data_IF_028563823819
#
_entry.id   IF_028563823819
#
_cell.length_a   1.000
_cell.length_b   1.000
_cell.length_c   1.000
_cell.angle_alpha   90.00
_cell.angle_beta   90.00
_cell.angle_gamma   90.00
#
_symmetry.space_group_name_H-M   'P 1'
#
loop_
_entity.id
_entity.type
_entity.pdbx_description
1 polymer ?
#
# COMPACT_ATOMS: atom_id res chain seq x y z
N UNK A 1 -4.66 -15.45 13.60
CA UNK A 1 -3.90 -14.57 13.51
C UNK A 1 -2.82 -13.96 14.82
N UNK A 2 -1.78 -13.38 14.67
CA UNK A 2 -0.91 -12.90 15.83
C UNK A 2 -1.45 -11.89 16.76
N UNK A 3 -1.39 -11.13 17.82
CA UNK A 3 -2.29 -10.10 18.49
C UNK A 3 -1.09 -9.03 17.93
N UNK A 4 0.63 -9.55 18.35
CA UNK A 4 1.59 -8.71 17.92
C UNK A 4 2.84 -9.26 17.00
N UNK A 5 3.47 -8.66 16.06
CA UNK A 5 4.57 -8.66 15.90
C UNK A 5 5.80 -8.27 16.26
N UNK A 6 7.10 -9.12 16.84
CA UNK A 6 8.17 -8.43 16.99
C UNK A 6 9.09 -7.88 15.74
N UNK A 7 9.45 -6.92 15.48
CA UNK A 7 10.60 -6.10 14.45
C UNK A 7 11.99 -6.26 14.76
N UNK A 8 12.75 -6.22 14.05
CA UNK A 8 14.60 -6.44 14.30
C UNK A 8 14.72 -4.80 14.91
N UNK A 9 13.83 -3.74 14.76
CA UNK A 9 14.43 -2.39 15.15
C UNK A 9 13.05 -1.26 14.80
N UNK A 10 13.36 -0.46 15.57
CA UNK A 10 12.29 0.93 15.42
C UNK A 10 12.59 1.26 13.90
N UNK A 11 12.26 2.90 13.65
CA UNK A 11 12.86 3.56 12.54
C UNK A 11 14.37 3.57 11.92
N UNK A 12 14.85 3.53 13.38
CA UNK A 12 16.59 3.06 13.23
C UNK A 12 17.06 2.05 14.25
N UNK A 13 18.12 1.72 13.69
CA UNK A 13 18.41 0.48 13.91
C UNK A 13 18.64 0.04 15.45
N UNK A 14 19.22 1.26 16.43
CA UNK A 14 19.70 1.47 17.93
C UNK A 14 18.55 1.49 18.74
N UNK A 15 16.76 1.93 18.08
CA UNK A 15 16.21 1.35 18.52
C UNK A 15 15.47 -0.03 18.93
N UNK A 16 15.46 -0.06 19.76
CA UNK A 16 15.47 -1.91 20.55
C UNK A 16 14.32 -1.33 21.89
N UNK A 17 13.75 -1.93 21.90
CA UNK A 17 12.80 -3.03 21.57
C UNK A 17 12.13 -2.55 20.57
N UNK A 18 11.78 -3.55 19.55
CA UNK A 18 10.73 -3.10 18.52
C UNK A 18 9.64 -3.75 18.37
N UNK A 19 8.24 -3.36 18.20
CA UNK A 19 6.72 -4.29 17.82
C UNK A 19 5.66 -3.12 17.38
N UNK A 20 5.11 -4.12 16.45
CA UNK A 20 3.76 -3.83 16.72
C UNK A 20 2.67 -4.72 16.92
N UNK A 21 1.41 -3.88 17.57
CA UNK A 21 0.35 -4.56 18.57
C UNK A 21 -0.70 -3.84 18.43
N UNK A 22 -1.89 -4.77 18.24
CA UNK A 22 -3.54 -4.15 18.86
C UNK A 22 -3.28 -3.52 20.14
N UNK A 23 -3.84 -2.39 20.88
CA UNK A 23 -4.12 -2.12 22.00
C UNK A 23 -5.34 -2.74 22.79
N UNK A 24 -6.15 -3.01 21.98
CA UNK A 24 -7.10 -3.65 22.69
C UNK A 24 -7.04 -5.54 22.48
N UNK A 25 -5.63 -5.66 22.48
CA UNK A 25 -5.17 -7.18 22.18
C UNK A 25 -5.65 -7.92 21.25
N UNK A 26 -6.89 -7.59 20.40
CA UNK A 26 -6.98 -7.93 19.20
C UNK A 26 -6.06 -8.84 18.33
N UNK A 27 -6.13 -9.70 17.05
CA UNK A 27 -5.27 -9.81 16.14
C UNK A 27 -4.86 -8.58 15.09
N UNK A 28 -3.64 -8.89 14.76
CA UNK A 28 -3.26 -8.11 13.87
C UNK A 28 -4.28 -8.01 12.50
N UNK A 29 -4.27 -6.94 11.85
CA UNK A 29 -5.33 -6.79 10.56
C UNK A 29 -4.75 -7.56 9.82
N UNK A 30 -3.15 -7.91 9.62
CA UNK A 30 -2.90 -8.16 8.16
C UNK A 30 -1.71 -9.97 8.42
N UNK A 31 -1.74 -9.84 7.82
CA UNK A 31 -0.69 -12.25 7.61
C UNK A 31 0.32 -11.63 6.51
N UNK A 32 1.66 -11.74 7.02
CA UNK A 32 3.11 -12.06 6.58
C UNK A 32 2.97 -13.13 5.64
N UNK A 33 2.67 -12.86 4.30
CA UNK A 33 3.03 -14.00 3.60
C UNK A 33 4.21 -14.74 3.21
N UNK A 34 5.03 -13.02 2.64
CA UNK A 34 6.92 -13.07 2.37
C UNK A 34 7.65 -12.72 2.85
N UNK A 35 8.69 -12.43 3.34
CA UNK A 35 9.74 -11.44 3.90
C UNK A 35 10.05 -11.59 5.35
N UNK A 36 10.11 -10.11 5.62
CA UNK A 36 10.26 -9.59 6.81
C UNK A 36 10.29 -8.13 6.96
N UNK A 37 8.90 -7.42 7.10
CA UNK A 37 8.98 -5.85 6.87
C UNK A 37 9.15 -5.89 8.36
N UNK A 38 10.03 -4.39 8.07
CA UNK A 38 10.41 -3.62 9.21
C UNK A 38 9.93 -2.61 9.59
N UNK A 39 9.95 -1.90 10.67
CA UNK A 39 8.93 -0.37 10.96
C UNK A 39 8.79 0.18 9.65
N UNK A 40 9.41 0.81 9.46
CA UNK A 40 8.69 1.99 8.30
C UNK A 40 8.74 1.12 6.78
N UNK A 41 8.53 0.05 7.03
CA UNK A 41 7.96 -0.74 5.81
C UNK A 41 6.84 -1.22 6.00
N UNK A 42 6.05 -1.42 7.42
CA UNK A 42 4.71 -1.04 8.02
C UNK A 42 4.29 0.05 8.04
N UNK A 43 4.52 0.77 8.13
CA UNK A 43 4.19 2.56 8.51
C UNK A 43 3.42 2.58 7.23
N UNK A 44 4.65 2.63 5.12
CA UNK A 44 4.46 2.42 4.25
C UNK A 44 3.27 2.07 3.56
N UNK A 45 3.30 0.43 4.12
CA UNK A 45 1.83 -0.59 4.03
C UNK A 45 1.01 -0.55 4.63
N UNK A 46 0.57 0.34 5.62
CA UNK A 46 -0.70 0.62 6.67
C UNK A 46 -1.44 2.33 6.12
N UNK A 47 0.04 3.07 5.80
CA UNK A 47 -0.53 4.27 5.07
C UNK A 47 -1.19 4.44 3.65
N UNK A 48 -0.29 3.67 3.02
CA UNK A 48 -0.34 3.36 1.28
C UNK A 48 -1.82 2.40 1.77
N UNK A 49 -2.27 1.74 2.28
CA UNK A 49 -3.49 0.71 2.36
C UNK A 49 -5.08 1.98 2.82
N UNK A 50 -4.59 2.77 3.81
CA UNK A 50 -5.80 3.49 4.11
C UNK A 50 -6.09 4.39 2.84
N UNK A 51 -5.14 5.41 1.95
CA UNK A 51 -4.78 6.08 0.97
C UNK A 51 -5.55 4.91 -0.77
N UNK A 52 -5.45 3.91 -0.19
CA UNK A 52 -5.38 3.14 -1.99
C UNK A 52 -7.34 2.62 -1.44
N UNK A 53 -7.85 2.49 -0.17
CA UNK A 53 -9.12 2.14 0.41
C UNK A 53 -10.10 3.12 -0.01
N UNK A 54 -9.90 4.33 0.58
CA UNK A 54 -10.35 5.98 0.46
C UNK A 54 -10.69 6.02 -1.14
N UNK A 55 -9.58 6.05 -1.81
CA UNK A 55 -9.78 6.24 -3.42
C UNK A 55 -10.48 5.47 -4.13
N UNK A 56 -10.41 4.11 -3.84
CA UNK A 56 -11.37 3.14 -4.39
C UNK A 56 -12.92 3.45 -3.81
N UNK A 57 -12.97 3.52 -2.55
CA UNK A 57 -14.51 4.45 -1.80
C UNK A 57 -14.81 5.42 -2.56
N UNK A 58 -13.95 6.58 -3.16
CA UNK A 58 -14.60 8.00 -3.73
C UNK A 58 -15.04 7.57 -5.03
N UNK A 59 -14.16 6.92 -6.01
CA UNK A 59 -14.29 6.60 -7.11
C UNK A 59 -14.77 5.38 -7.70
N UNK A 60 -14.68 4.12 -6.89
CA UNK A 60 -15.83 2.97 -7.30
C UNK A 60 -14.80 2.31 -8.24
N UNK A 61 -13.69 2.76 -8.71
CA UNK A 61 -12.67 2.49 -9.10
C UNK A 61 -11.53 1.21 -8.49
N UNK A 62 -10.70 0.66 -9.17
CA UNK A 62 -9.46 -0.62 -7.97
C UNK A 62 -8.48 1.06 -8.14
N UNK A 63 -7.18 0.93 -6.80
CA UNK A 63 -6.66 1.80 -6.98
C UNK A 63 -5.36 1.27 -6.71
N UNK A 64 -4.12 2.19 -6.98
CA UNK A 64 -2.73 1.66 -6.39
C UNK A 64 -2.19 3.08 -5.77
N UNK A 65 -1.60 2.70 -5.15
CA UNK A 65 0.08 3.96 -4.56
C UNK A 65 0.95 3.13 -4.30
N UNK A 66 2.33 4.05 -4.35
CA UNK A 66 3.68 4.07 -4.43
C UNK A 66 4.30 4.42 -3.35
N UNK A 67 4.28 4.20 -2.36
CA UNK A 67 4.87 5.12 -0.98
C UNK A 67 6.58 4.88 -0.52
N UNK A 68 6.87 5.84 0.15
CA UNK A 68 8.40 6.02 0.04
C UNK A 68 8.35 7.13 1.43
N UNK A 69 9.16 6.22 2.44
CA UNK A 69 9.28 6.92 3.69
C UNK A 69 8.36 8.09 4.15
N UNK A 70 7.19 6.67 4.48
CA UNK A 70 6.00 7.37 4.92
C UNK A 70 5.00 8.12 4.01
N UNK A 71 5.35 8.53 2.62
CA UNK A 71 4.63 9.63 2.18
C UNK A 71 4.44 8.74 0.81
N UNK A 72 3.26 9.04 0.05
CA UNK A 72 2.89 8.36 -1.17
C UNK A 72 3.61 9.50 -2.16
N UNK A 73 4.67 8.62 -2.90
CA UNK A 73 5.09 9.15 -4.24
C UNK A 73 4.00 9.57 -5.56
N UNK A 74 3.00 8.39 -5.42
CA UNK A 74 2.03 8.67 -6.26
C UNK A 74 0.76 7.67 -6.02
N UNK A 75 -0.30 8.50 -6.21
CA UNK A 75 -1.14 7.48 -6.09
C UNK A 75 -2.43 7.43 -7.43
N UNK A 76 -2.90 6.44 -7.61
CA UNK A 76 -3.69 6.69 -8.89
C UNK A 76 -5.01 5.09 -9.00
N UNK A 77 -5.93 5.42 -9.89
CA UNK A 77 -7.02 4.35 -10.28
C UNK A 77 -6.78 3.84 -11.49
N UNK A 78 -7.49 2.86 -11.59
CA UNK A 78 -7.48 1.58 -12.87
C UNK A 78 -7.71 2.51 -14.03
N UNK A 79 -7.62 3.65 -14.39
CA UNK A 79 -8.35 4.14 -15.68
C UNK A 79 -7.12 3.25 -16.90
N UNK A 80 -7.51 3.10 -17.80
CA UNK A 80 -6.85 2.55 -19.23
C UNK A 80 -5.66 3.62 -19.37
N UNK A 81 -4.66 2.97 -20.02
CA UNK A 81 -3.63 3.83 -20.60
C UNK A 81 -3.60 4.03 -22.28
N UNK A 82 -2.91 5.05 -22.50
CA UNK A 82 -3.40 5.47 -23.94
C UNK A 82 -1.63 4.78 -24.30
N UNK A 83 -1.37 4.59 -25.82
CA UNK A 83 -0.07 4.05 -26.24
C UNK A 83 1.26 4.65 -26.09
N UNK A 84 1.09 6.18 -25.64
CA UNK A 84 1.51 7.16 -25.49
C UNK A 84 1.98 6.86 -23.83
N UNK A 85 1.46 6.97 -22.78
CA UNK A 85 1.17 6.54 -21.19
C UNK A 85 2.28 5.76 -21.07
N UNK A 86 1.88 4.51 -22.26
CA UNK A 86 2.40 3.24 -21.56
C UNK A 86 3.64 3.33 -22.11
N UNK A 87 3.58 4.03 -23.21
CA UNK A 87 5.65 4.25 -23.24
C UNK A 87 6.31 4.94 -22.45
N UNK A 88 5.46 6.07 -21.78
CA UNK A 88 6.08 7.20 -20.61
C UNK A 88 5.97 6.23 -19.47
N UNK A 89 5.23 5.30 -19.04
CA UNK A 89 5.14 4.44 -17.71
C UNK A 89 6.17 3.45 -17.79
N UNK A 90 6.90 2.77 -19.60
CA UNK A 90 7.77 1.95 -19.86
C UNK A 90 6.92 0.14 -19.31
N UNK A 91 5.92 0.69 -19.56
CA UNK A 91 4.57 -0.65 -19.87
C UNK A 91 4.16 -1.21 -21.06
N UNK A 92 5.02 -0.38 -22.62
CA UNK A 92 4.16 -0.71 -23.79
C UNK A 92 4.46 -2.12 -23.95
N UNK A 93 5.34 -2.88 -23.16
CA UNK A 93 6.20 -3.91 -23.77
C UNK A 93 5.10 -5.54 -23.08
N UNK A 94 4.49 -5.38 -21.77
CA UNK A 94 3.82 -5.93 -20.86
C UNK A 94 2.32 -6.54 -21.20
N UNK A 95 2.23 -5.87 -22.41
CA UNK A 95 1.53 -7.29 -23.23
C UNK A 95 -0.14 -6.00 -22.78
N UNK A 96 -1.33 -7.18 -22.34
CA UNK A 96 -2.76 -6.31 -21.82
C UNK A 96 -1.98 -6.43 -20.21
N UNK A 97 -3.03 -4.46 -20.21
CA UNK A 97 -2.61 -4.63 -18.86
C UNK A 97 -4.01 -4.82 -17.83
N UNK A 98 -3.96 -5.42 -16.99
CA UNK A 98 -5.59 -4.70 -16.00
C UNK A 98 -5.61 -3.91 -15.70
N UNK A 99 -7.41 -3.49 -14.74
CA UNK A 99 -7.64 -2.30 -14.32
C UNK A 99 -6.37 -1.45 -12.99
N UNK A 100 -6.00 -2.98 -12.07
CA UNK A 100 -4.91 -2.78 -11.53
C UNK A 100 -3.67 -2.38 -11.69
N UNK A 101 -2.89 -3.21 -12.73
CA UNK A 101 -1.99 -3.05 -13.30
C UNK A 101 -1.62 -1.22 -13.95
N UNK A 102 -2.80 -0.99 -14.68
CA UNK A 102 -2.80 0.15 -14.72
C UNK A 102 -2.62 1.59 -13.84
N UNK A 103 -3.90 1.19 -12.80
CA UNK A 103 -3.56 2.11 -11.91
C UNK A 103 -1.96 2.01 -11.04
N UNK A 104 -1.32 0.89 -10.88
CA UNK A 104 0.09 0.76 -10.18
C UNK A 104 0.77 1.31 -11.41
N UNK A 105 0.65 1.69 -12.63
CA UNK A 105 1.33 1.78 -13.61
C UNK A 105 1.48 3.35 -13.48
N UNK A 106 0.29 4.09 -13.34
CA UNK A 106 -0.02 5.22 -12.98
C UNK A 106 0.74 5.82 -11.92
N UNK A 107 -0.14 5.28 -10.81
CA UNK A 107 0.83 5.96 -9.68
C UNK A 107 2.43 5.45 -9.25
N UNK A 108 3.04 4.75 -9.73
CA UNK A 108 4.49 4.92 -9.59
C UNK A 108 4.94 5.57 -11.28
N UNK A 109 4.71 6.08 -12.50
CA UNK A 109 4.97 6.94 -13.08
C UNK A 109 4.49 8.06 -12.90
N UNK A 110 3.87 8.53 -11.81
CA UNK A 110 3.88 10.24 -11.54
C UNK A 110 5.07 10.22 -10.92
N UNK A 111 5.77 9.56 -10.71
CA UNK A 111 7.31 10.12 -10.06
C UNK A 111 8.11 8.75 -10.10
N UNK A 112 9.03 8.02 -10.65
CA UNK A 112 9.29 6.99 -10.99
C UNK A 112 10.89 6.85 -10.06
N UNK A 113 11.23 8.06 -9.88
CA UNK A 113 12.22 8.44 -9.04
C UNK A 113 12.10 8.69 -7.55
N UNK A 114 11.42 8.93 -7.13
CA UNK A 114 11.02 8.55 -5.77
C UNK A 114 10.15 7.44 -5.90
N UNK A 115 9.50 6.93 -6.41
CA UNK A 115 9.04 5.77 -6.79
C UNK A 115 9.99 4.21 -6.37
N UNK A 116 11.26 4.78 -6.25
CA UNK A 116 12.54 3.76 -6.70
C UNK A 116 13.00 2.84 -5.17
N UNK A 117 12.35 1.65 -5.08
CA UNK A 117 12.54 0.97 -3.45
C UNK A 117 11.04 1.44 -2.80
N UNK A 118 9.73 1.93 -3.13
CA UNK A 118 8.48 1.42 -2.79
C UNK A 118 8.13 0.89 -1.84
N UNK A 119 7.19 1.13 -1.08
CA UNK A 119 5.84 -0.24 -0.60
C UNK A 119 4.94 0.67 -1.67
N UNK A 120 4.33 -0.84 -1.79
CA UNK A 120 3.34 -0.90 -2.61
C UNK A 120 1.58 -0.57 -2.29
N UNK A 121 0.63 -0.23 -2.00
CA UNK A 121 -0.52 -0.94 -1.90
C UNK A 121 -1.63 -0.74 -3.23
N UNK A 122 -2.42 -1.98 -3.06
CA UNK A 122 -3.25 -1.95 -3.89
C UNK A 122 -4.63 -2.58 -3.27
N UNK A 123 -5.35 -1.87 -3.84
CA UNK A 123 -6.78 -2.04 -3.14
C UNK A 123 -7.92 -3.09 -3.30
N UNK A 124 -7.48 -4.02 -4.43
CA UNK A 124 -8.30 -5.34 -4.95
C UNK A 124 -7.00 -6.47 -4.83
N UNK A 125 -7.40 -7.25 -4.93
CA UNK A 125 -6.47 -9.00 -5.11
C UNK A 125 -5.52 -8.59 -6.35
N UNK A 126 -4.36 -8.66 -6.19
CA UNK A 126 -3.13 -8.78 -6.90
C UNK A 126 -3.03 -9.75 -7.93
N UNK A 127 -3.43 -9.25 -9.17
CA UNK A 127 -3.81 -10.41 -10.53
C UNK A 127 -2.00 -10.51 -10.64
N UNK A 128 -2.07 -11.52 -11.97
CA UNK A 128 -1.13 -11.75 -12.54
C UNK A 128 -0.40 -10.66 -13.64
N UNK A 129 -1.16 -9.93 -14.29
CA UNK A 129 -0.64 -8.44 -14.84
C UNK A 129 0.77 -7.88 -13.83
N UNK A 130 -0.35 -6.95 -12.50
CA UNK A 130 0.23 -6.70 -11.28
C UNK A 130 1.65 -6.95 -11.51
N UNK A 131 1.12 -8.41 -11.01
CA UNK A 131 2.25 -8.72 -10.29
C UNK A 131 3.39 -8.80 -11.25
N UNK A 132 3.90 -9.00 -12.36
CA UNK A 132 4.86 -9.45 -13.38
C UNK A 132 5.33 -7.83 -13.96
N UNK A 133 4.47 -7.12 -13.56
CA UNK A 133 4.91 -5.54 -13.58
C UNK A 133 5.24 -5.13 -12.81
N UNK A 134 5.21 -5.82 -11.26
CA UNK A 134 6.26 -5.25 -10.24
C UNK A 134 7.47 -6.39 -9.96
N UNK A 135 7.44 -6.99 -10.41
CA UNK A 135 8.63 -7.94 -10.63
C UNK A 135 9.91 -7.41 -11.45
N UNK A 136 9.69 -6.35 -12.16
CA UNK A 136 10.16 -5.84 -12.97
C UNK A 136 11.10 -4.46 -12.25
N UNK A 137 10.48 -4.10 -11.10
CA UNK A 137 10.28 -3.07 -10.32
C UNK A 137 11.41 -2.92 -9.42
N UNK A 138 12.14 -1.91 -9.36
CA UNK A 138 12.70 -2.00 -7.52
C UNK A 138 11.70 -1.71 -6.20
N UNK A 139 11.44 -2.09 -5.71
CA UNK A 139 10.50 -1.65 -4.30
C UNK A 139 10.74 -2.82 -3.80
N UNK A 140 10.29 -2.75 -2.11
CA UNK A 140 10.61 -3.08 -1.04
C UNK A 140 9.51 -3.47 -0.54
N UNK A 141 8.30 -4.11 -0.98
CA UNK A 141 7.15 -4.80 -0.79
C UNK A 141 6.03 -4.36 -1.08
N UNK A 142 4.98 -5.10 -0.63
CA UNK A 142 3.53 -4.59 -1.21
C UNK A 142 2.39 -5.01 0.03
N UNK A 143 1.00 -4.86 0.03
CA UNK A 143 0.28 -4.86 0.72
C UNK A 143 -1.18 -4.69 -0.23
N UNK A 144 -2.22 -6.07 -0.50
CA UNK A 144 -3.26 -6.05 -0.89
C UNK A 144 -4.04 -6.71 0.02
N UNK A 145 -5.24 -7.12 -0.35
CA UNK A 145 -6.32 -7.73 0.54
C UNK A 145 -6.15 -9.45 0.11
N UNK A 146 -5.64 -9.78 -1.01
CA UNK A 146 -4.99 -11.15 -1.55
C UNK A 146 -4.41 -11.23 -2.47
N UNK A 147 -3.87 -12.50 -2.92
CA UNK A 147 -3.04 -12.44 -4.41
C UNK A 147 -3.87 -13.78 -5.11
N UNK A 148 -3.85 -13.61 -6.53
CA UNK A 148 -3.89 -14.75 -7.10
C UNK A 148 -2.52 -15.48 -7.08
N UNK A 149 -2.90 -16.97 -7.02
CA UNK A 149 -1.99 -17.76 -6.88
C UNK A 149 -0.69 -18.09 -7.65
N UNK A 150 -0.25 -17.85 -9.12
CA UNK A 150 0.35 -17.16 -9.94
C UNK A 150 1.29 -15.95 -9.41
N UNK A 151 0.41 -14.67 -9.52
CA UNK A 151 0.81 -13.79 -8.69
C UNK A 151 1.72 -13.46 -7.52
N UNK A 152 1.18 -14.45 -6.63
CA UNK A 152 1.95 -15.00 -5.38
C UNK A 152 3.58 -14.85 -5.77
N UNK A 153 3.12 -16.31 -6.39
CA UNK A 153 4.59 -16.99 -6.92
C UNK A 153 5.39 -15.98 -7.90
N UNK A 154 5.02 -15.45 -8.47
CA UNK A 154 6.01 -14.27 -9.30
C UNK A 154 6.34 -13.19 -7.95
N UNK A 155 5.83 -13.10 -7.06
CA UNK A 155 6.45 -12.06 -6.09
C UNK A 155 7.16 -12.40 -5.01
N UNK A 156 6.62 -13.88 -4.82
CA UNK A 156 7.32 -14.99 -3.92
C UNK A 156 8.95 -14.80 -4.46
N UNK A 157 9.42 -15.25 -5.76
CA UNK A 157 10.70 -14.71 -6.45
C UNK A 157 11.22 -14.11 -6.25
N UNK A 158 10.91 -12.73 -6.19
CA UNK A 158 11.70 -11.21 -5.95
C UNK A 158 12.43 -10.97 -4.65
N UNK A 159 13.34 -10.32 -5.08
CA UNK A 159 14.26 -10.11 -4.23
C UNK A 159 14.82 -11.52 -4.01
N UNK A 160 15.32 -12.93 -4.12
CA UNK A 160 16.13 -13.87 -4.15
C UNK A 160 15.06 -14.35 -2.87
N UNK A 161 13.81 -14.50 -3.27
CA UNK A 161 12.77 -14.88 -1.69
C UNK A 161 12.40 -13.68 -0.58
N UNK A 162 13.48 -12.46 -1.03
CA UNK A 162 13.22 -12.05 0.93
C UNK A 162 11.88 -10.75 0.58
N UNK A 163 11.32 -10.61 -0.49
CA UNK A 163 10.58 -9.29 -1.03
C UNK A 163 9.31 -9.54 0.02
N UNK A 164 8.39 -8.82 0.57
CA UNK A 164 8.15 -8.67 1.29
C UNK A 164 6.30 -8.45 1.11
N UNK A 165 5.72 -9.10 1.06
CA UNK A 165 3.96 -9.56 0.81
C UNK A 165 3.21 -9.57 2.10
N UNK A 166 2.28 -8.69 2.01
CA UNK A 166 1.45 -8.50 2.86
C UNK A 166 0.13 -8.43 2.30
N UNK A 167 -0.75 -9.71 3.56
CA UNK A 167 -2.23 -9.46 3.09
C UNK A 167 -2.92 -8.96 4.46
N UNK A 168 -3.90 -8.04 3.88
CA UNK A 168 -4.57 -6.90 4.96
C UNK A 168 -5.99 -7.55 4.90
N UNK A 169 -6.79 -7.84 6.18
CA UNK A 169 -7.98 -8.35 6.45
C UNK A 169 -8.57 -6.59 5.71
N UNK A 170 -9.21 -6.70 4.52
CA UNK A 170 -9.94 -5.70 3.71
C UNK A 170 -11.52 -4.97 4.52
N UNK A 171 -11.90 -6.27 5.36
CA UNK A 171 -12.99 -5.89 6.45
C UNK A 171 -12.64 -4.99 7.63
N UNK A 172 -11.50 -4.70 7.90
CA UNK A 172 -10.91 -4.54 9.15
C UNK A 172 -11.14 -2.98 9.04
N UNK A 173 -11.51 -2.04 10.43
CA UNK A 173 -11.43 -0.73 10.33
C UNK A 173 -11.39 -0.06 11.75
N UNK A 174 -10.36 0.52 11.35
CA UNK A 174 -9.59 1.32 13.11
C UNK A 174 -10.68 1.86 13.99
N UNK A 175 -10.31 1.76 14.54
CA UNK A 175 -11.00 2.25 16.03
C UNK A 175 -11.15 3.89 16.06
N UNK A 176 -12.68 4.21 16.39
CA UNK A 176 -12.92 5.29 16.79
C UNK A 176 -11.92 6.88 17.12
N UNK A 177 -11.20 6.26 17.89
CA UNK A 177 -10.19 7.44 18.80
C UNK A 177 -8.65 6.26 18.53
N UNK A 178 -8.23 7.74 17.59
CA UNK A 178 -6.44 7.47 17.16
C UNK A 178 -5.85 8.22 18.47
N UNK A 179 -4.48 7.49 18.74
CA UNK A 179 -3.55 7.88 19.61
C UNK A 179 -1.83 7.93 19.24
N UNK A 180 -1.48 9.33 19.08
CA UNK A 180 -0.35 9.66 18.73
C UNK A 180 1.02 9.94 20.47
N UNK A 181 1.36 9.37 20.50
CA UNK A 181 2.86 9.47 21.79
C UNK A 181 4.11 10.94 20.80
N UNK A 182 4.06 12.01 21.31
CA UNK A 182 4.97 12.70 21.09
C UNK A 182 5.68 13.15 22.27
N UNK A 183 7.11 12.91 22.87
CA UNK A 183 7.74 13.57 24.26
C UNK A 183 7.55 12.64 25.09
N UNK A 184 6.51 11.60 25.48
CA UNK A 184 5.95 11.18 26.53
C UNK A 184 4.27 11.58 26.54
N UNK A 185 3.78 12.36 25.88
CA UNK A 185 2.42 12.80 25.91
C UNK A 185 1.66 12.11 25.00
N UNK A 186 0.86 11.72 25.17
CA UNK A 186 -0.49 11.18 24.40
C UNK A 186 -1.13 12.38 23.57
N UNK A 187 -1.50 12.09 22.35
CA UNK A 187 -2.13 12.98 21.76
C UNK A 187 -3.38 11.95 21.44
N UNK A 188 -4.88 12.44 21.65
CA UNK A 188 -5.77 11.55 21.03
C UNK A 188 -7.00 12.34 20.49
N UNK A 189 -7.86 12.18 19.24
CA UNK A 189 -8.48 12.68 18.47
C UNK A 189 -9.48 11.22 17.70
N UNK A 190 -10.58 12.03 17.42
CA UNK A 190 -11.50 11.09 16.54
C UNK A 190 -10.81 10.64 15.05
N UNK A 191 -10.64 9.84 14.83
CA UNK A 191 -10.46 9.08 13.41
C UNK A 191 -10.90 9.63 12.35
N UNK A 192 -10.67 10.55 11.30
CA UNK A 192 -11.61 10.96 10.06
C UNK A 192 -12.34 9.91 9.07
N UNK A 193 -13.42 10.00 9.13
CA UNK A 193 -14.14 9.29 8.55
C UNK A 193 -14.67 9.70 7.87
N UNK A 194 -14.51 11.19 7.28
CA UNK A 194 -15.01 11.66 6.38
C UNK A 194 -15.32 11.27 4.82
N UNK A 195 -15.89 10.96 4.20
CA UNK A 195 -15.77 10.53 2.86
C UNK A 195 -15.95 11.65 2.06
N UNK A 196 -14.70 11.65 0.93
CA UNK A 196 -14.29 12.59 0.26
C UNK A 196 -15.06 11.97 -1.38
N UNK A 197 -16.36 12.39 -1.29
CA UNK A 197 -16.76 12.49 -2.94
C UNK A 197 -17.23 13.64 -3.67
N UNK A 198 -18.20 13.29 -4.80
CA UNK A 198 -18.08 14.14 -5.46
C UNK A 198 -19.25 15.50 -4.72
N UNK A 199 -20.13 14.87 -4.01
CA UNK A 199 -21.44 16.01 -3.38
C UNK A 199 -20.38 16.74 -2.88
N UNK A 200 -19.61 16.06 -1.82
CA UNK A 200 -19.14 17.18 -1.06
C UNK A 200 -18.04 18.13 -1.74
N UNK A 201 -17.38 18.03 -3.22
CA UNK A 201 -16.72 19.03 -4.20
C UNK A 201 -17.90 19.98 -5.10
N UNK A 202 -19.06 19.40 -5.35
CA UNK A 202 -20.23 20.21 -5.49
C UNK A 202 -20.02 21.29 -5.63
N UNK A 203 -19.90 22.50 -4.49
CA UNK A 203 -20.34 23.70 -4.36
C UNK A 203 -19.00 24.56 -5.10
N UNK A 204 -19.03 24.53 -6.33
CA UNK A 204 -17.76 25.90 -7.14
C UNK A 204 -18.46 27.09 -6.85
N UNK A 205 -17.06 27.99 -6.23
CA UNK A 205 -16.94 29.01 -6.02
C UNK A 205 -16.92 30.12 -6.97
N UNK A 206 -16.56 29.92 -8.33
CA UNK A 206 -15.80 30.68 -8.91
C UNK A 206 -17.21 30.40 -10.20
#
# INVERSE_FOLDING_TARGET
>A
MASEMQLKYGCNPNQKPSRIYMEDGSDLPITVLNGKPGYINLLDAFNGWQLVSELKEATGMCAATSFKHVSPAGAAVGAPLSDTLKKIYFVDDLGELSPLACAYARARGADRMSSYGDFIALSDVCDVPTAKMIQREVSDGIIAPGYEPEALEILKSKRKGTYNIIQINPAYRPAELERKQVFGVTFEQGHNFLKIDKEMLSNVVT
#
